data_IF_808693177376
#
_entry.id   IF_808693177376
#
_cell.length_a   1.000
_cell.length_b   1.000
_cell.length_c   1.000
_cell.angle_alpha   90.00
_cell.angle_beta   90.00
_cell.angle_gamma   90.00
#
_symmetry.space_group_name_H-M   'P 1'
#
loop_
_entity.id
_entity.type
_entity.pdbx_description
1 polymer ?
#
# COMPACT_ATOMS: atom_id res chain seq x y z
N UNK A 1 -16.60 23.17 3.55
CA UNK A 1 -16.69 22.70 2.23
C UNK A 1 -16.22 21.44 1.84
N UNK A 2 -17.13 21.22 1.09
CA UNK A 2 -16.74 19.58 1.21
C UNK A 2 -15.92 19.60 -0.47
N UNK A 3 -14.47 18.68 -0.22
CA UNK A 3 -13.76 18.54 -1.40
C UNK A 3 -14.03 17.58 -2.47
N UNK A 4 -14.46 18.07 -3.53
CA UNK A 4 -14.82 17.34 -4.53
C UNK A 4 -13.25 17.06 -5.58
N UNK A 5 -12.89 15.66 -6.07
CA UNK A 5 -11.67 15.68 -6.70
C UNK A 5 -12.53 14.14 -7.22
N UNK A 6 -11.78 14.31 -8.75
CA UNK A 6 -12.07 13.33 -9.74
C UNK A 6 -11.08 13.08 -10.67
N UNK A 7 -10.11 12.11 -10.87
CA UNK A 7 -9.46 11.96 -11.83
C UNK A 7 -8.80 9.95 -11.97
N UNK A 8 -8.44 10.55 -13.37
CA UNK A 8 -7.77 8.97 -14.02
C UNK A 8 -6.34 9.21 -13.71
N UNK A 9 -5.97 7.51 -12.89
CA UNK A 9 -4.08 7.89 -12.98
C UNK A 9 -3.67 6.20 -13.59
N UNK A 10 -2.92 6.34 -14.50
CA UNK A 10 -2.45 5.25 -15.14
C UNK A 10 -1.59 4.07 -14.45
N UNK A 11 -1.65 3.31 -14.41
CA UNK A 11 -0.63 2.23 -14.04
C UNK A 11 0.12 1.86 -14.37
N UNK A 12 1.38 1.33 -14.40
CA UNK A 12 2.36 0.95 -15.18
C UNK A 12 3.26 -0.10 -14.61
N UNK A 13 3.35 -1.09 -15.20
CA UNK A 13 3.82 -2.22 -14.87
C UNK A 13 5.79 -1.88 -14.34
N UNK A 14 6.57 -2.45 -13.14
CA UNK A 14 8.07 -2.63 -12.96
C UNK A 14 8.39 -3.63 -12.82
N UNK A 15 8.62 -4.50 -13.71
CA UNK A 15 9.15 -5.68 -14.00
C UNK A 15 10.82 -5.45 -13.73
N UNK A 16 11.32 -6.33 -12.68
CA UNK A 16 12.40 -5.85 -12.45
C UNK A 16 12.83 -4.71 -11.73
N UNK A 17 11.94 -3.73 -11.17
CA UNK A 17 11.79 -3.14 -10.80
C UNK A 17 11.85 -1.61 -11.81
N UNK A 18 11.77 -1.95 -12.92
CA UNK A 18 12.08 -0.83 -13.62
C UNK A 18 10.37 -0.65 -14.38
N UNK A 19 10.31 0.67 -14.51
CA UNK A 19 9.24 1.14 -15.20
C UNK A 19 9.04 0.58 -17.00
N UNK A 20 7.83 -0.11 -17.23
CA UNK A 20 7.91 -0.52 -18.22
C UNK A 20 6.44 -0.10 -19.01
N UNK A 21 5.11 -0.95 -19.34
CA UNK A 21 4.43 -0.78 -20.02
C UNK A 21 3.17 -0.36 -19.02
N UNK A 22 2.52 0.46 -19.94
CA UNK A 22 0.90 0.31 -18.92
C UNK A 22 0.06 -0.86 -18.65
N UNK A 23 -0.49 -0.81 -17.45
CA UNK A 23 -1.06 -2.39 -17.82
C UNK A 23 -2.54 -1.93 -16.89
N UNK A 24 -3.62 -0.48 -16.89
CA UNK A 24 -4.37 -0.32 -16.53
C UNK A 24 -4.17 0.80 -15.96
N UNK A 25 -5.64 1.11 -15.30
CA UNK A 25 -5.62 2.68 -14.85
C UNK A 25 -6.28 2.71 -13.51
N UNK A 26 -6.20 3.38 -13.07
CA UNK A 26 -7.39 3.27 -11.43
C UNK A 26 -7.81 5.28 -11.08
N UNK A 27 -9.42 5.02 -10.90
CA UNK A 27 -10.31 5.95 -11.04
C UNK A 27 -10.29 5.95 -9.45
N UNK A 28 -10.33 7.86 -9.22
CA UNK A 28 -10.29 8.13 -7.87
C UNK A 28 -11.36 9.14 -8.27
N UNK A 29 -12.52 8.84 -6.78
CA UNK A 29 -13.34 10.29 -6.47
C UNK A 29 -13.74 9.99 -5.53
N UNK A 30 -13.39 11.61 -4.69
CA UNK A 30 -13.56 11.88 -3.32
C UNK A 30 -14.35 13.16 -3.47
N UNK A 31 -15.42 12.92 -2.59
CA UNK A 31 -16.88 13.20 -2.68
C UNK A 31 -17.50 12.97 -1.50
N UNK A 32 -17.76 14.17 -0.64
CA UNK A 32 -18.72 13.98 0.57
C UNK A 32 -18.40 12.71 1.18
N UNK A 33 -16.64 13.43 1.81
CA UNK A 33 -16.40 12.45 3.06
C UNK A 33 -15.98 11.01 2.61
N UNK A 34 -16.34 11.10 1.42
CA UNK A 34 -16.27 9.36 0.76
C UNK A 34 -15.04 8.94 -0.70
N UNK A 35 -14.19 7.78 -0.33
CA UNK A 35 -13.24 8.35 -1.24
C UNK A 35 -13.56 6.93 -1.94
N UNK A 36 -13.62 6.74 -3.47
CA UNK A 36 -13.77 5.34 -4.25
C UNK A 36 -12.96 5.33 -5.33
N UNK A 37 -12.19 4.24 -5.08
CA UNK A 37 -10.95 3.47 -5.87
C UNK A 37 -11.53 2.75 -6.98
N UNK A 38 -11.30 2.63 -7.93
CA UNK A 38 -11.68 1.47 -8.62
C UNK A 38 -10.34 1.09 -9.83
N UNK A 39 -10.12 -0.27 -9.70
CA UNK A 39 -8.93 -0.20 -10.68
C UNK A 39 -9.56 -1.62 -11.78
N UNK A 40 -8.57 -1.07 -13.15
CA UNK A 40 -8.56 -1.89 -13.68
C UNK A 40 -7.41 -1.99 -14.30
N UNK A 41 -7.42 -3.42 -14.36
CA UNK A 41 -5.81 -4.03 -15.07
C UNK A 41 -6.31 -5.31 -16.43
N UNK A 42 -5.21 -5.13 -17.34
CA UNK A 42 -5.40 -5.52 -18.15
C UNK A 42 -3.86 -6.39 -18.84
N UNK A 43 -3.63 -7.29 -19.31
CA UNK A 43 -2.04 -7.68 -19.65
C UNK A 43 -1.36 -8.30 -18.78
N UNK A 44 -1.96 -8.57 -17.53
CA UNK A 44 -1.36 -8.74 -16.59
C UNK A 44 -0.79 -10.57 -16.44
N UNK A 45 -0.44 -11.22 -17.28
CA UNK A 45 -0.35 -12.37 -17.44
C UNK A 45 0.33 -13.30 -16.49
N UNK A 46 -0.50 -14.18 -15.81
CA UNK A 46 0.14 -15.37 -14.64
C UNK A 46 -0.27 -16.73 -15.03
N UNK A 47 0.37 -17.81 -14.66
CA UNK A 47 0.26 -18.79 -15.09
C UNK A 47 -1.06 -19.66 -14.58
N UNK A 48 -1.27 -19.04 -13.42
CA UNK A 48 -2.59 -19.42 -12.74
C UNK A 48 -3.35 -18.24 -12.49
N UNK A 49 -4.77 -18.12 -11.64
CA UNK A 49 -5.30 -17.11 -11.10
C UNK A 49 -4.49 -16.97 -9.77
N UNK A 50 -4.16 -15.70 -9.61
CA UNK A 50 -3.55 -15.20 -8.35
C UNK A 50 -4.63 -14.49 -7.70
N UNK A 51 -4.15 -13.63 -6.67
CA UNK A 51 -4.58 -12.26 -6.10
C UNK A 51 -3.44 -11.76 -5.64
N UNK A 52 -3.49 -10.36 -5.78
CA UNK A 52 -2.50 -9.71 -5.97
C UNK A 52 -3.18 -8.77 -4.48
N UNK A 53 -2.44 -8.01 -3.96
CA UNK A 53 -2.96 -6.93 -2.78
C UNK A 53 -2.73 -6.01 -3.69
N UNK A 54 -3.88 -4.79 -2.85
CA UNK A 54 -3.83 -3.36 -2.99
C UNK A 54 -3.40 -2.81 -2.62
N UNK A 55 -2.46 -1.86 -2.18
CA UNK A 55 -2.31 -0.78 -1.86
C UNK A 55 -2.31 0.68 -2.33
N UNK A 56 -2.37 1.52 -0.66
CA UNK A 56 -2.09 2.64 -1.07
C UNK A 56 -0.78 3.11 -0.98
N UNK A 57 0.25 4.00 -1.60
CA UNK A 57 1.34 4.70 -0.93
C UNK A 57 1.00 5.90 -0.48
N UNK A 58 1.93 5.74 1.12
CA UNK A 58 1.83 6.96 1.45
C UNK A 58 3.05 7.33 2.39
N UNK A 59 3.29 7.80 2.93
CA UNK A 59 4.42 8.37 4.14
C UNK A 59 5.88 8.57 2.86
N UNK A 60 5.78 9.22 1.80
CA UNK A 60 6.85 9.50 1.29
C UNK A 60 8.09 10.08 1.85
N UNK A 61 9.26 9.30 1.87
CA UNK A 61 10.28 10.08 2.28
C UNK A 61 11.35 10.48 1.79
N UNK A 62 10.96 12.33 1.69
CA UNK A 62 12.01 12.91 0.99
C UNK A 62 13.29 12.93 1.13
N UNK A 63 14.22 11.86 2.26
CA UNK A 63 15.21 12.06 2.32
C UNK A 63 15.86 10.51 1.23
N UNK A 64 14.96 9.39 0.97
CA UNK A 64 15.97 8.46 0.49
C UNK A 64 14.06 8.86 -0.98
N UNK A 65 15.05 9.16 -2.17
CA UNK A 65 13.70 9.26 -3.32
C UNK A 65 13.42 7.81 -3.39
N UNK A 66 11.73 8.00 -3.81
CA UNK A 66 10.86 6.90 -4.71
C UNK A 66 10.74 6.09 -3.44
N UNK A 67 10.90 6.54 -2.04
CA UNK A 67 10.18 5.61 -0.93
C UNK A 67 9.33 5.58 -0.37
N UNK A 68 8.49 5.11 -0.10
CA UNK A 68 7.26 5.23 0.12
C UNK A 68 6.63 3.85 1.15
N UNK A 69 5.58 3.88 2.07
CA UNK A 69 5.21 2.85 2.45
C UNK A 69 3.63 2.64 1.59
N UNK A 70 3.55 1.00 2.06
CA UNK A 70 2.36 0.38 0.75
C UNK A 70 1.65 0.24 1.81
N UNK A 71 0.18 0.75 2.34
CA UNK A 71 -0.83 0.60 3.04
C UNK A 71 -1.72 -0.57 2.63
N UNK A 72 -1.95 -1.77 2.45
CA UNK A 72 -2.60 -2.89 2.14
C UNK A 72 -4.54 -2.30 2.88
N UNK A 73 -4.86 -2.42 1.18
CA UNK A 73 -6.47 -1.91 1.79
C UNK A 73 -7.45 -3.30 0.96
N UNK A 74 -6.69 -3.88 0.04
CA UNK A 74 -7.34 -5.06 -0.20
C UNK A 74 -6.76 -6.01 -1.38
N UNK A 75 -7.52 -6.56 -1.99
CA UNK A 75 -6.91 -8.03 -2.88
C UNK A 75 -7.78 -7.67 -4.24
N UNK A 76 -7.36 -8.15 -5.23
CA UNK A 76 -7.71 -8.29 -6.40
C UNK A 76 -7.26 -9.71 -7.08
N UNK A 77 -7.89 -10.43 -7.70
CA UNK A 77 -8.06 -11.36 -8.58
C UNK A 77 -7.20 -11.38 -10.08
N UNK A 78 -6.51 -11.67 -10.52
CA UNK A 78 -6.15 -11.74 -11.67
C UNK A 78 -5.93 -13.04 -12.44
N UNK A 79 -6.83 -12.61 -13.17
CA UNK A 79 -7.46 -14.20 -13.86
C UNK A 79 -7.16 -13.58 -15.53
N UNK A 80 -6.34 -14.49 -16.08
CA UNK A 80 -6.61 -14.64 -17.94
C UNK A 80 -6.27 -12.97 -18.33
N UNK A 81 -5.21 -12.27 -17.52
CA UNK A 81 -4.66 -11.08 -18.02
C UNK A 81 -5.67 -10.20 -16.91
N UNK A 82 -6.34 -10.30 -16.73
CA UNK A 82 -7.19 -9.00 -16.09
C UNK A 82 -7.43 -9.14 -14.81
N UNK A 83 -7.95 -7.58 -14.50
CA UNK A 83 -8.27 -8.17 -12.66
C UNK A 83 -9.02 -6.31 -12.76
N UNK A 84 -10.02 -6.51 -11.49
CA UNK A 84 -10.57 -5.46 -11.10
C UNK A 84 -10.82 -5.36 -9.74
N UNK A 85 -10.67 -4.25 -9.10
CA UNK A 85 -10.93 -3.83 -7.91
C UNK A 85 -11.77 -2.46 -7.88
N UNK A 86 -12.47 -2.24 -6.67
CA UNK A 86 -13.92 -1.33 -6.25
C UNK A 86 -13.79 -1.61 -5.14
N UNK A 87 -13.36 -0.60 -4.59
CA UNK A 87 -13.42 -0.18 -2.68
C UNK A 87 -13.46 1.39 -2.74
N UNK A 88 -14.20 1.38 -1.14
CA UNK A 88 -14.90 2.67 -0.99
C UNK A 88 -14.19 3.04 0.63
N UNK A 89 -14.08 4.27 1.11
CA UNK A 89 -13.39 4.44 2.10
C UNK A 89 -13.52 5.73 2.52
N UNK A 90 -13.93 6.32 4.37
CA UNK A 90 -13.92 7.46 4.10
C UNK A 90 -12.56 7.85 4.47
N UNK A 91 -12.76 8.89 3.46
CA UNK A 91 -11.54 9.97 3.34
C UNK A 91 -11.03 10.54 4.04
N UNK A 92 -11.53 10.83 5.65
CA UNK A 92 -11.12 11.67 6.18
C UNK A 92 -10.29 10.56 6.83
N UNK A 93 -9.96 9.43 7.38
CA UNK A 93 -9.86 8.25 7.69
C UNK A 93 -9.73 6.85 7.47
N UNK A 94 -9.25 6.45 6.03
CA UNK A 94 -9.12 5.68 5.60
C UNK A 94 -8.33 4.50 6.31
N UNK A 95 -9.67 3.33 6.54
CA UNK A 95 -9.29 2.42 7.07
C UNK A 95 -8.88 2.33 8.75
N UNK A 96 -9.20 3.63 9.40
CA UNK A 96 -8.91 3.61 10.60
C UNK A 96 -7.79 3.83 10.51
N UNK A 97 -7.00 4.14 10.06
CA UNK A 97 -5.32 4.13 9.92
C UNK A 97 -4.76 5.72 10.37
N UNK A 98 -5.88 6.50 10.42
CA UNK A 98 -5.68 7.88 10.26
C UNK A 98 -5.17 9.21 9.31
N UNK A 99 -4.95 8.51 7.93
CA UNK A 99 -4.59 8.49 6.82
C UNK A 99 -5.47 9.72 5.76
N UNK A 100 -6.06 10.51 5.51
CA UNK A 100 -6.83 10.82 5.14
C UNK A 100 -6.55 11.09 3.38
N UNK A 101 -7.46 10.95 2.66
CA UNK A 101 -7.24 10.94 1.11
C UNK A 101 -6.33 11.56 0.72
N UNK A 102 -6.00 12.65 1.46
CA UNK A 102 -5.05 13.93 0.63
C UNK A 102 -3.76 13.02 1.12
N UNK A 103 -3.72 12.25 2.21
CA UNK A 103 -2.41 11.69 2.38
C UNK A 103 -1.78 10.58 1.73
N UNK A 104 -2.34 10.43 0.43
CA UNK A 104 -2.37 9.40 -0.43
C UNK A 104 -1.40 9.79 -1.96
N UNK A 105 -0.50 8.99 -2.02
CA UNK A 105 0.33 9.52 -3.32
C UNK A 105 0.15 8.84 -4.50
N UNK A 106 -0.52 7.88 -4.45
CA UNK A 106 -0.59 6.60 -5.50
C UNK A 106 -1.14 5.68 -4.76
N UNK A 107 -1.20 4.48 -5.93
CA UNK A 107 -1.67 2.96 -5.33
C UNK A 107 -0.35 1.85 -6.02
N UNK A 108 -0.42 0.57 -5.68
CA UNK A 108 0.32 -0.20 -6.15
C UNK A 108 -0.27 -1.50 -6.07
N UNK A 109 0.09 -2.35 -7.03
CA UNK A 109 -0.95 -3.73 -7.06
C UNK A 109 0.30 -4.84 -7.37
N UNK A 110 0.15 -5.48 -6.34
CA UNK A 110 1.64 -6.46 -5.87
C UNK A 110 1.46 -7.52 -5.26
N UNK A 111 1.85 -8.75 -6.00
CA UNK A 111 1.56 -9.82 -5.36
C UNK A 111 3.42 -9.27 -4.36
N UNK A 112 3.00 -9.94 -3.10
CA UNK A 112 4.21 -9.41 -2.21
C UNK A 112 5.36 -10.19 -2.38
N UNK A 113 5.27 -11.84 -2.58
CA UNK A 113 6.20 -12.88 -2.90
C UNK A 113 7.20 -12.35 -4.30
N UNK A 114 6.46 -11.86 -4.92
CA UNK A 114 7.21 -11.76 -7.07
C UNK A 114 7.17 -10.58 -6.85
N UNK A 115 8.26 -9.73 -6.88
CA UNK A 115 8.67 -8.09 -7.45
C UNK A 115 8.37 -8.15 -8.96
N UNK A 116 8.55 -8.98 -9.49
CA UNK A 116 8.10 -9.13 -11.00
C UNK A 116 7.09 -8.40 -10.94
N UNK A 117 5.69 -8.87 -10.60
CA UNK A 117 4.12 -8.62 -10.55
C UNK A 117 4.42 -7.25 -9.73
N UNK A 118 5.05 -6.12 -10.29
CA UNK A 118 4.66 -4.98 -9.09
C UNK A 118 3.95 -4.10 -9.76
N UNK A 119 3.13 -3.50 -9.87
CA UNK A 119 2.68 -2.41 -10.66
C UNK A 119 2.47 -0.71 -9.79
N UNK A 120 2.59 -0.21 -10.58
CA UNK A 120 2.22 1.04 -9.77
C UNK A 120 1.82 2.11 -10.21
N UNK A 121 1.02 2.98 -9.53
CA UNK A 121 0.15 4.40 -10.30
C UNK A 121 0.68 5.28 -9.21
N UNK A 122 1.21 6.35 -10.03
CA UNK A 122 1.95 7.84 -9.49
C UNK A 122 0.87 9.05 -9.40
N UNK A 123 -0.03 9.66 -8.41
CA UNK A 123 -0.86 10.37 -8.56
C UNK A 123 -0.34 12.14 -8.90
N UNK A 124 1.22 12.16 -8.27
CA UNK A 124 1.74 12.99 -8.50
C UNK A 124 3.15 12.59 -9.10
N UNK A 125 3.57 14.14 -9.74
CA UNK A 125 4.74 13.59 -10.44
C UNK A 125 6.19 13.36 -9.61
N UNK A 126 6.11 11.88 -9.36
CA UNK A 126 6.95 11.51 -8.10
C UNK A 126 7.21 10.34 -8.88
N UNK A 127 8.42 9.86 -8.74
CA UNK A 127 8.70 8.72 -9.14
C UNK A 127 9.15 7.46 -7.82
N UNK A 128 9.21 6.15 -8.43
CA UNK A 128 8.92 4.90 -7.48
C UNK A 128 9.71 4.51 -7.65
N UNK A 129 10.62 4.10 -6.56
CA UNK A 129 11.34 3.02 -6.69
C UNK A 129 11.17 1.67 -5.73
N UNK A 130 11.10 0.79 -6.53
CA UNK A 130 10.59 -0.43 -5.22
C UNK A 130 11.51 -1.00 -4.94
N UNK A 131 13.22 -0.97 -5.06
CA UNK A 131 14.01 -1.74 -4.17
C UNK A 131 13.46 -0.61 -2.61
N UNK A 132 12.90 0.39 -2.49
CA UNK A 132 13.19 0.86 -1.33
C UNK A 132 11.81 1.20 -0.52
N UNK A 133 10.49 0.69 -1.10
CA UNK A 133 9.50 0.68 -0.94
C UNK A 133 9.19 -0.73 0.92
N UNK A 134 8.20 0.20 1.21
CA UNK A 134 8.00 -0.87 2.78
C UNK A 134 6.80 -1.32 2.47
N UNK A 135 6.30 -1.94 2.56
CA UNK A 135 5.18 -3.23 2.81
C UNK A 135 4.92 -2.63 4.10
N UNK A 136 3.61 -2.09 4.71
CA UNK A 136 3.29 -1.98 5.88
C UNK A 136 1.93 -3.04 5.92
N UNK A 137 1.30 -3.70 4.86
CA UNK A 137 0.70 -4.13 5.64
C UNK A 137 -1.10 -3.96 5.61
N UNK A 138 -2.12 -4.54 6.01
CA UNK A 138 -2.99 -3.76 6.50
C UNK A 138 -3.06 -3.76 7.97
N UNK A 139 -3.50 -2.53 8.57
CA UNK A 139 -4.25 -2.29 9.91
C UNK A 139 -3.02 -1.06 10.61
N UNK A 140 -1.79 -0.33 9.00
CA UNK A 140 -1.10 0.56 9.62
C UNK A 140 -1.72 1.49 10.40
N UNK A 141 -0.54 2.43 10.69
CA UNK A 141 -1.43 3.18 11.35
C UNK A 141 -0.31 4.81 11.34
N UNK A 142 -0.93 6.21 11.07
CA UNK A 142 0.00 6.96 10.62
C UNK A 142 0.54 7.37 12.17
N UNK A 143 1.81 8.01 12.05
CA UNK A 143 2.63 8.30 12.90
C UNK A 143 1.90 9.16 13.82
N UNK A 144 1.96 9.13 15.29
CA UNK A 144 1.34 10.23 15.93
C UNK A 144 -0.01 9.90 16.22
N UNK A 145 -0.93 9.14 15.53
CA UNK A 145 -2.17 8.91 15.86
C UNK A 145 -2.36 8.18 16.71
N UNK A 146 -1.73 7.59 17.66
CA UNK A 146 -2.33 6.09 18.17
C UNK A 146 -1.57 6.61 19.65
N UNK A 147 -0.83 7.15 19.94
CA UNK A 147 -0.01 7.23 21.14
C UNK A 147 -0.48 6.90 22.19
N UNK A 148 -1.80 7.05 22.59
CA UNK A 148 -2.75 7.21 23.49
C UNK A 148 -2.47 5.01 24.12
N UNK A 149 -2.71 4.61 23.11
CA UNK A 149 -3.11 3.54 23.03
C UNK A 149 -1.85 2.78 23.35
N UNK A 150 -1.42 2.64 23.93
CA UNK A 150 -0.37 2.01 23.88
C UNK A 150 0.14 1.45 23.94
N UNK A 151 0.04 1.58 23.65
CA UNK A 151 0.51 1.01 23.63
C UNK A 151 0.96 -0.08 23.88
N UNK A 152 0.94 0.41 24.35
CA UNK A 152 0.86 -0.73 24.77
C UNK A 152 1.33 -1.51 24.61
N UNK A 153 1.49 -1.63 24.69
CA UNK A 153 2.23 -2.06 24.26
C UNK A 153 2.87 -2.68 23.94
N UNK A 154 3.08 -2.27 24.09
CA UNK A 154 3.83 -3.01 23.57
C UNK A 154 4.49 -3.32 23.70
N UNK A 155 4.47 -3.13 23.87
CA UNK A 155 4.92 -3.67 23.96
C UNK A 155 5.33 -4.80 23.74
N UNK A 156 5.27 -4.24 24.21
CA UNK A 156 5.68 -5.27 24.46
C UNK A 156 5.79 -5.44 24.34
N UNK A 157 6.57 -5.29 24.32
CA UNK A 157 6.95 -6.12 24.12
C UNK A 157 7.36 -6.56 24.26
N UNK A 158 7.97 -6.08 24.09
CA UNK A 158 8.55 -7.34 24.06
C UNK A 158 8.52 -7.84 24.23
N UNK A 159 8.50 -7.50 24.12
CA UNK A 159 9.30 -8.28 23.94
C UNK A 159 9.63 -9.03 23.76
N UNK A 160 9.77 -8.60 24.43
CA UNK A 160 10.21 -9.07 24.12
C UNK A 160 10.78 -9.68 24.00
N UNK A 161 10.92 -9.41 24.03
CA UNK A 161 11.34 -10.64 24.32
C UNK A 161 11.77 -11.24 24.37
N UNK A 162 12.06 -10.44 24.63
CA UNK A 162 12.62 -11.23 24.25
C UNK A 162 13.32 -12.10 23.95
N UNK A 163 12.84 -11.30 24.90
CA UNK A 163 13.88 -12.30 24.43
C UNK A 163 13.28 -12.73 24.58
N UNK A 164 13.97 -12.66 24.71
CA UNK A 164 14.22 -13.35 24.45
C UNK A 164 14.72 -13.80 24.97
N UNK A 165 15.16 -12.96 25.13
CA UNK A 165 15.25 -13.63 25.60
C UNK A 165 15.56 -14.55 24.79
N UNK A 166 15.97 -14.62 25.52
CA UNK A 166 16.88 -14.86 25.78
C UNK A 166 16.55 -15.70 25.62
N UNK A 167 16.80 -15.39 25.92
CA UNK A 167 18.13 -15.84 26.26
C UNK A 167 17.89 -16.36 25.64
N UNK A 168 18.58 -16.74 26.15
CA UNK A 168 18.22 -16.65 26.00
C UNK A 168 18.97 -16.94 26.08
N UNK A 169 18.96 -17.40 25.51
CA UNK A 169 19.15 -18.22 26.03
C UNK A 169 19.62 -18.58 26.24
N UNK A 170 20.11 -18.03 26.00
CA UNK A 170 20.37 -18.93 26.30
C UNK A 170 20.99 -19.40 26.74
N UNK A 171 21.35 -19.27 26.58
CA UNK A 171 21.81 -19.86 26.90
C UNK A 171 22.35 -20.82 27.06
N UNK A 172 22.33 -20.42 27.35
CA UNK A 172 23.03 -21.23 27.93
C UNK A 172 23.28 -21.56 27.73
N UNK A 173 23.55 -22.04 28.53
CA UNK A 173 23.80 -22.13 28.82
C UNK A 173 23.80 -22.76 27.96
#
# INVERSE_FOLDING_TARGET
MADYQRFVSYIYSYPGGVKDKNVGFAKVEVRSGEMRLNINLRGVYTDTPQMFGVHMLIDRDDAIPGRYRLMKVGDCLVNNGMASYAGIFNAGNIENSGYTSSDICGIAVANKGDRYYMMFSMWEDYDINPDVIEFAGSGVRKYGENVGIGGKSEDDIEGNVSGEIRESGKRDI
#
